data_IF_876707185881
#
_entry.id   IF_876707185881
#
_cell.length_a   1.000
_cell.length_b   1.000
_cell.length_c   1.000
_cell.angle_alpha   90.00
_cell.angle_beta   90.00
_cell.angle_gamma   90.00
#
_symmetry.space_group_name_H-M   'P 1'
#
loop_
_entity.id
_entity.type
_entity.pdbx_description
1 polymer ?
#
# COMPACT_ATOMS: atom_id res chain seq x y z
N UNK A 1 -9.46 -10.39 43.28
CA UNK A 1 -8.35 -10.29 43.01
C UNK A 1 -7.90 -10.90 41.77
N UNK A 2 -8.62 -11.99 41.43
CA UNK A 2 -8.25 -12.67 40.50
C UNK A 2 -8.49 -12.19 38.87
N UNK A 3 -9.59 -11.28 38.67
CA UNK A 3 -10.07 -10.81 37.71
C UNK A 3 -9.20 -9.83 36.85
N UNK A 4 -8.52 -9.02 37.95
CA UNK A 4 -7.39 -7.74 37.26
C UNK A 4 -6.64 -8.91 36.53
N UNK A 5 -5.08 -9.70 37.33
CA UNK A 5 -4.59 -10.97 36.22
C UNK A 5 -4.98 -11.54 35.07
N UNK A 6 -6.25 -12.12 35.25
CA UNK A 6 -6.62 -12.41 33.69
C UNK A 6 -7.09 -11.50 32.21
N UNK A 7 -7.01 -9.98 32.43
CA UNK A 7 -7.50 -9.23 31.57
C UNK A 7 -5.90 -8.98 31.21
N UNK A 8 -5.05 -9.20 32.15
CA UNK A 8 -3.73 -8.48 31.88
C UNK A 8 -3.11 -9.60 30.83
N UNK A 9 -3.18 -10.62 30.76
CA UNK A 9 -2.35 -11.88 30.30
C UNK A 9 -2.90 -12.11 29.17
N UNK A 10 -4.41 -11.81 28.65
CA UNK A 10 -4.83 -11.73 27.51
C UNK A 10 -4.64 -10.70 26.77
N UNK A 11 -4.92 -9.08 27.23
CA UNK A 11 -4.04 -8.10 27.02
C UNK A 11 -2.58 -8.93 26.15
N UNK A 12 -1.51 -8.93 27.27
CA UNK A 12 -0.48 -9.41 26.60
C UNK A 12 0.21 -10.34 25.39
N UNK A 13 -1.30 -11.44 25.25
CA UNK A 13 -1.42 -12.28 24.43
C UNK A 13 -1.57 -11.87 22.69
N UNK A 14 -2.56 -10.90 23.49
CA UNK A 14 -3.03 -10.34 21.94
C UNK A 14 -2.26 -9.21 21.41
N UNK A 15 -1.37 -8.23 22.32
CA UNK A 15 -0.05 -7.63 21.56
C UNK A 15 0.99 -8.23 21.14
N UNK A 16 1.04 -9.53 21.62
CA UNK A 16 2.16 -10.47 21.04
C UNK A 16 2.00 -11.44 19.39
N UNK A 17 0.48 -11.20 19.22
CA UNK A 17 -0.51 -11.85 18.12
C UNK A 17 -0.02 -10.69 17.45
N UNK A 18 -0.55 -9.42 17.43
CA UNK A 18 -0.63 -8.64 16.87
C UNK A 18 0.39 -7.92 15.94
N UNK A 19 1.98 -7.96 17.05
CA UNK A 19 3.44 -7.29 16.85
C UNK A 19 3.75 -8.52 15.45
N UNK A 20 3.49 -9.74 16.13
CA UNK A 20 4.43 -10.32 15.46
C UNK A 20 3.41 -10.85 14.19
N UNK A 21 2.00 -10.72 13.78
CA UNK A 21 1.30 -10.39 12.51
C UNK A 21 1.88 -9.28 11.69
N UNK A 22 1.73 -7.90 12.21
CA UNK A 22 2.19 -6.59 11.47
C UNK A 22 3.54 -6.30 11.60
N UNK A 23 4.30 -6.00 12.71
CA UNK A 23 5.71 -5.66 12.57
C UNK A 23 6.55 -6.56 12.53
N UNK A 24 6.29 -8.12 12.51
CA UNK A 24 8.16 -9.11 12.41
C UNK A 24 7.62 -9.87 11.08
N UNK A 25 8.45 -9.61 10.51
CA UNK A 25 8.50 -10.48 8.88
C UNK A 25 8.93 -11.93 9.12
N UNK A 26 9.13 -12.24 10.44
CA UNK A 26 9.78 -13.69 10.66
C UNK A 26 8.76 -14.98 10.29
N UNK A 27 8.36 -15.82 10.41
CA UNK A 27 7.96 -17.33 10.03
C UNK A 27 6.92 -17.72 8.64
N UNK A 28 6.14 -17.72 8.80
CA UNK A 28 4.73 -18.38 7.82
C UNK A 28 3.51 -18.11 8.74
N UNK A 29 3.03 -17.63 7.10
CA UNK A 29 1.59 -17.46 7.82
C UNK A 29 0.53 -18.36 6.88
N UNK A 30 -0.63 -18.63 7.40
CA UNK A 30 -1.83 -19.29 6.70
C UNK A 30 -3.02 -18.16 6.23
N UNK A 31 -3.73 -18.64 5.49
CA UNK A 31 -5.14 -17.93 5.03
C UNK A 31 -5.56 -16.65 5.31
N UNK A 32 -6.05 -17.19 6.86
CA UNK A 32 -7.10 -16.32 7.63
C UNK A 32 -6.16 -15.31 8.67
N UNK A 33 -5.00 -15.54 9.19
CA UNK A 33 -4.11 -14.67 9.41
C UNK A 33 -4.04 -13.33 8.57
N UNK A 34 -3.41 -14.41 7.33
CA UNK A 34 -3.09 -13.59 6.31
C UNK A 34 -4.56 -11.95 5.60
N UNK A 35 -5.72 -12.78 5.66
CA UNK A 35 -6.49 -11.95 5.39
C UNK A 35 -7.27 -11.04 6.42
N UNK A 36 -6.97 -11.11 7.62
CA UNK A 36 -6.85 -10.18 8.69
C UNK A 36 -6.00 -9.12 8.69
N UNK A 37 -4.79 -9.49 8.15
CA UNK A 37 -3.79 -8.32 7.69
C UNK A 37 -3.71 -7.45 6.72
N UNK A 38 -4.31 -8.16 5.69
CA UNK A 38 -4.84 -7.30 4.54
C UNK A 38 -6.13 -6.80 4.93
N UNK A 39 -6.83 -7.20 5.75
CA UNK A 39 -8.23 -6.10 5.95
C UNK A 39 -8.06 -4.89 6.88
N UNK A 40 -6.67 -5.27 7.64
CA UNK A 40 -5.99 -3.92 9.02
C UNK A 40 -5.43 -3.16 7.94
N UNK A 41 -4.50 -3.26 7.03
CA UNK A 41 -4.23 -2.84 6.06
C UNK A 41 -4.98 -1.36 4.82
N UNK A 42 -6.22 -2.07 4.63
CA UNK A 42 -7.36 -1.99 4.22
C UNK A 42 -8.00 -0.55 5.12
N UNK A 43 -8.53 -0.74 6.67
CA UNK A 43 -8.83 -0.58 7.43
C UNK A 43 -7.67 1.25 7.99
N UNK A 44 -6.81 1.00 7.78
CA UNK A 44 -5.63 1.43 7.76
C UNK A 44 -5.36 2.46 6.60
N UNK A 45 -5.44 1.95 5.62
CA UNK A 45 -5.42 2.77 4.16
C UNK A 45 -7.24 4.02 3.99
N UNK A 46 -7.88 3.78 4.94
CA UNK A 46 -9.52 3.91 5.01
C UNK A 46 -9.27 5.24 5.99
N UNK A 47 -8.48 4.85 6.93
CA UNK A 47 -8.64 6.17 8.16
C UNK A 47 -7.15 6.99 7.42
N UNK A 48 -6.09 6.47 7.16
CA UNK A 48 -5.73 7.62 6.76
C UNK A 48 -6.18 8.77 5.61
N UNK A 49 -7.21 8.21 4.27
CA UNK A 49 -7.63 8.66 3.08
C UNK A 49 -8.82 9.70 4.13
N UNK A 50 -9.41 8.85 4.72
CA UNK A 50 -10.86 9.91 5.29
C UNK A 50 -10.76 10.48 6.60
N UNK A 51 -10.03 10.26 7.07
CA UNK A 51 -10.13 10.86 8.75
C UNK A 51 -8.16 11.74 8.75
N UNK A 52 -7.52 10.92 8.38
CA UNK A 52 -6.16 11.70 8.97
C UNK A 52 -5.77 12.83 7.85
N UNK A 53 -5.85 12.11 7.13
CA UNK A 53 -5.44 13.15 5.84
C UNK A 53 -6.28 14.92 5.78
N UNK A 54 -7.65 14.52 5.38
CA UNK A 54 -8.85 15.61 5.56
C UNK A 54 -8.63 16.73 7.07
N UNK A 55 -8.15 16.17 8.15
CA UNK A 55 -8.01 16.65 9.30
C UNK A 55 -6.90 17.60 9.18
N UNK A 56 -5.01 17.04 9.09
CA UNK A 56 -4.57 17.96 8.70
C UNK A 56 -4.23 18.60 7.23
N UNK A 57 -5.17 18.31 6.49
CA UNK A 57 -5.04 19.18 5.25
C UNK A 57 -3.37 19.28 4.36
N UNK A 58 -3.34 20.52 4.08
CA UNK A 58 -1.87 20.69 3.42
C UNK A 58 -0.70 21.22 3.99
N UNK A 59 -1.22 20.99 5.39
CA UNK A 59 -0.06 22.00 6.26
C UNK A 59 1.42 21.15 7.04
N UNK A 60 2.09 21.38 7.26
CA UNK A 60 3.74 20.77 7.52
C UNK A 60 2.75 19.56 8.66
N UNK A 61 1.93 19.34 9.62
CA UNK A 61 1.98 18.39 10.16
C UNK A 61 1.72 17.50 9.26
N UNK A 62 0.91 17.58 7.88
CA UNK A 62 0.65 16.33 7.22
C UNK A 62 2.34 15.73 6.31
N UNK A 63 3.11 16.84 5.95
CA UNK A 63 4.52 16.56 5.52
C UNK A 63 5.04 16.01 6.33
N UNK A 64 5.38 15.72 7.66
CA UNK A 64 6.42 14.50 8.55
C UNK A 64 5.23 13.52 8.50
N UNK A 65 3.68 13.89 8.84
CA UNK A 65 2.96 12.33 9.38
C UNK A 65 2.87 11.45 7.77
N UNK A 66 2.15 12.03 6.77
CA UNK A 66 2.16 11.40 5.61
C UNK A 66 3.27 10.29 5.31
N UNK A 67 4.76 10.49 5.32
CA UNK A 67 6.05 9.73 5.23
C UNK A 67 5.96 8.18 6.23
N UNK A 68 5.70 9.04 7.26
CA UNK A 68 5.38 8.00 8.43
C UNK A 68 4.98 6.89 7.90
N UNK A 69 3.82 7.33 7.93
CA UNK A 69 2.47 6.48 8.02
C UNK A 69 2.36 5.50 6.45
N UNK A 70 3.34 6.38 5.30
CA UNK A 70 3.45 5.49 4.12
C UNK A 70 4.54 4.06 4.34
N UNK A 71 6.07 4.31 5.41
CA UNK A 71 6.53 3.84 5.25
C UNK A 71 6.06 2.71 6.44
N UNK A 72 5.38 2.95 7.11
CA UNK A 72 4.82 1.84 8.07
C UNK A 72 3.53 1.31 7.19
N UNK A 73 3.03 1.79 6.48
CA UNK A 73 1.81 0.73 5.55
C UNK A 73 3.20 0.04 4.77
N UNK A 74 4.09 0.06 3.99
CA UNK A 74 5.33 -0.76 3.29
C UNK A 74 5.63 -1.65 4.27
N UNK A 75 6.16 -1.70 5.39
CA UNK A 75 6.59 -2.64 6.46
C UNK A 75 5.27 -3.47 6.59
N UNK A 76 3.78 -3.10 6.92
CA UNK A 76 3.04 -4.04 7.29
C UNK A 76 2.85 -4.80 6.17
N UNK A 77 2.77 -4.13 4.65
CA UNK A 77 3.18 -5.02 3.28
C UNK A 77 4.03 -6.11 3.26
N UNK A 78 5.42 -5.82 3.47
CA UNK A 78 5.92 -6.86 3.40
C UNK A 78 6.19 -7.57 4.15
N UNK A 79 5.59 -7.22 6.24
CA UNK A 79 5.80 -8.54 7.09
C UNK A 79 4.60 -9.15 6.40
N UNK A 80 3.40 -9.12 6.07
CA UNK A 80 2.08 -9.69 6.18
C UNK A 80 2.00 -10.30 4.36
N UNK A 81 2.74 -9.80 3.64
CA UNK A 81 2.42 -10.78 2.47
C UNK A 81 4.09 -11.44 2.31
N UNK A 82 5.38 -10.89 3.12
CA UNK A 82 6.83 -12.09 2.66
C UNK A 82 6.11 -13.09 3.83
N UNK A 83 5.59 -12.89 4.93
CA UNK A 83 5.16 -13.93 5.66
C UNK A 83 4.20 -15.22 4.77
N UNK A 84 2.99 -14.42 3.96
CA UNK A 84 2.37 -15.49 3.61
C UNK A 84 3.18 -16.04 1.99
N UNK A 85 4.01 -15.32 1.25
CA UNK A 85 4.87 -16.29 0.35
C UNK A 85 5.68 -16.88 0.67
N UNK A 86 6.49 -16.73 1.60
CA UNK A 86 7.09 -18.06 2.48
C UNK A 86 5.84 -19.28 3.16
N UNK A 87 4.91 -18.76 3.05
CA UNK A 87 4.10 -19.94 3.68
C UNK A 87 3.61 -21.02 1.85
N UNK A 88 3.60 -19.93 1.17
CA UNK A 88 3.89 -21.02 -0.70
C UNK A 88 5.05 -20.84 -1.09
N UNK A 89 6.37 -20.51 -0.21
CA UNK A 89 7.51 -21.50 -0.29
C UNK A 89 8.19 -20.47 -1.55
N UNK A 90 7.66 -19.45 -1.62
CA UNK A 90 7.99 -17.85 -2.38
C UNK A 90 9.18 -17.40 -1.72
N UNK A 91 9.72 -16.68 -1.70
CA UNK A 91 11.05 -15.49 -2.08
C UNK A 91 9.89 -14.26 -1.99
N UNK A 92 10.32 -13.46 -0.94
CA UNK A 92 10.11 -11.48 -0.99
C UNK A 92 10.04 -11.17 -2.36
N UNK A 93 10.93 -11.62 -3.19
CA UNK A 93 10.77 -11.40 -4.18
C UNK A 93 10.14 -11.08 -5.54
N UNK A 94 8.72 -11.82 -5.12
CA UNK A 94 7.80 -11.75 -5.63
C UNK A 94 6.82 -10.14 -5.06
N UNK A 95 7.22 -9.88 -4.16
CA UNK A 95 6.65 -8.67 -3.91
C UNK A 95 7.32 -7.60 -4.42
N UNK A 96 8.43 -7.49 -4.63
CA UNK A 96 8.94 -6.27 -5.00
C UNK A 96 9.02 -6.28 -6.53
N UNK A 97 8.49 -7.84 -7.70
CA UNK A 97 8.48 -7.72 -9.07
C UNK A 97 6.60 -7.09 -8.88
N UNK A 98 6.13 -6.64 -7.54
CA UNK A 98 4.62 -6.44 -7.92
C UNK A 98 4.81 -4.94 -7.55
N UNK A 99 5.84 -4.39 -6.56
CA UNK A 99 5.92 -2.98 -6.61
C UNK A 99 6.45 -2.74 -8.08
N UNK A 100 7.55 -3.07 -8.92
CA UNK A 100 8.12 -2.67 -9.88
C UNK A 100 7.12 -2.38 -10.86
N UNK A 101 5.95 -3.47 -11.21
CA UNK A 101 4.78 -3.39 -11.81
C UNK A 101 3.74 -2.49 -11.36
N UNK A 102 3.75 -2.21 -10.09
CA UNK A 102 3.05 -0.75 -10.19
C UNK A 102 3.79 0.65 -10.18
N UNK A 103 5.06 0.67 -10.14
CA UNK A 103 6.26 1.69 -10.60
C UNK A 103 5.27 1.84 -11.86
N UNK A 104 5.28 0.97 -13.10
CA UNK A 104 5.22 0.95 -14.15
C UNK A 104 3.76 1.27 -14.76
N UNK A 105 2.82 0.97 -14.03
CA UNK A 105 1.58 1.10 -13.90
C UNK A 105 1.16 2.54 -13.64
N UNK A 106 2.17 3.10 -12.32
CA UNK A 106 1.71 4.42 -12.17
C UNK A 106 2.38 5.45 -13.24
N UNK A 107 3.56 4.91 -14.09
CA UNK A 107 3.91 5.93 -14.95
C UNK A 107 2.98 5.97 -16.28
N UNK A 108 2.10 4.43 -16.81
CA UNK A 108 1.56 4.89 -17.50
C UNK A 108 0.16 5.23 -17.32
N UNK A 109 -0.33 5.51 -16.18
CA UNK A 109 -1.55 5.97 -15.73
C UNK A 109 -1.54 7.59 -15.62
N UNK A 110 0.10 8.02 -15.24
CA UNK A 110 0.08 9.71 -15.40
C UNK A 110 0.68 9.97 -16.59
N UNK A 111 1.00 9.21 -17.23
CA UNK A 111 1.25 9.82 -18.86
C UNK A 111 0.10 10.03 -19.51
N UNK A 112 -1.09 8.84 -19.67
CA UNK A 112 -2.06 8.91 -20.34
C UNK A 112 -2.99 9.68 -19.95
N UNK A 113 -3.76 10.17 -18.42
CA UNK A 113 -4.40 11.33 -17.90
C UNK A 113 -3.68 12.02 -17.59
N UNK A 114 -3.23 12.87 -18.38
CA UNK A 114 -2.68 14.44 -18.82
C UNK A 114 -0.80 14.67 -18.55
N UNK A 115 0.22 13.65 -18.16
CA UNK A 115 1.25 13.74 -18.17
C UNK A 115 1.68 14.20 -19.43
N UNK A 116 0.90 13.14 -21.03
CA UNK A 116 1.43 13.56 -22.04
C UNK A 116 1.29 15.18 -22.53
N UNK A 117 0.13 15.21 -22.47
CA UNK A 117 -0.33 16.62 -22.58
C UNK A 117 -0.02 17.70 -22.09
N UNK A 118 0.67 17.51 -21.14
CA UNK A 118 0.84 18.89 -20.51
C UNK A 118 2.67 19.05 -20.75
N UNK A 119 3.36 17.63 -21.16
CA UNK A 119 5.03 17.56 -21.64
C UNK A 119 4.82 18.25 -23.24
N UNK A 120 3.43 17.73 -23.78
CA UNK A 120 3.38 18.34 -25.48
C UNK A 120 3.38 19.94 -25.52
N UNK A 121 2.58 20.22 -24.77
CA UNK A 121 2.14 21.80 -24.72
C UNK A 121 3.49 22.36 -24.29
N UNK A 122 4.23 22.12 -23.05
CA UNK A 122 4.93 22.87 -23.14
C UNK A 122 6.27 22.50 -23.78
N UNK A 123 6.61 21.44 -24.57
CA UNK A 123 7.60 21.07 -25.79
C UNK A 123 6.97 21.77 -26.87
N UNK A 124 5.74 21.97 -26.99
CA UNK A 124 5.56 22.78 -28.50
C UNK A 124 5.89 24.34 -28.66
N UNK A 125 5.99 24.82 -27.30
CA UNK A 125 5.80 26.47 -26.38
C UNK A 125 6.93 26.63 -25.69
N UNK A 126 8.38 26.42 -25.86
CA UNK A 126 9.30 26.10 -25.05
C UNK A 126 9.77 28.09 -24.78
N UNK A 127 9.19 28.87 -25.60
CA UNK A 127 9.62 30.12 -25.84
C UNK A 127 8.23 30.54 -24.46
N UNK A 128 7.61 30.05 -23.72
CA UNK A 128 6.36 30.30 -23.35
C UNK A 128 6.41 29.82 -22.00
N UNK A 129 7.36 29.24 -21.33
CA UNK A 129 7.34 28.54 -20.09
C UNK A 129 8.05 29.38 -19.13
N UNK A 130 8.26 30.76 -19.29
CA UNK A 130 8.53 31.66 -18.61
C UNK A 130 7.05 32.67 -18.38
N UNK A 131 6.41 32.32 -18.70
CA UNK A 131 5.22 33.58 -19.16
C UNK A 131 4.25 32.67 -18.03
N UNK A 132 3.87 33.40 -16.91
CA UNK A 132 3.31 33.26 -16.15
C UNK A 132 2.00 33.12 -15.89
N UNK A 133 0.98 33.60 -17.27
CA UNK A 133 -0.15 33.23 -17.26
C UNK A 133 -0.39 32.10 -18.44
N UNK A 134 0.67 32.33 -19.42
CA UNK A 134 0.17 30.79 -20.40
C UNK A 134 0.90 29.44 -19.30
N UNK A 135 1.82 29.04 -18.54
CA UNK A 135 2.14 28.05 -16.95
C UNK A 135 0.85 28.10 -16.35
N UNK A 136 0.02 29.08 -16.17
CA UNK A 136 -1.11 28.88 -14.96
C UNK A 136 -2.18 27.98 -15.54
N UNK A 137 -2.51 28.61 -16.96
CA UNK A 137 -3.41 28.08 -18.07
C UNK A 137 -3.41 26.64 -18.22
N UNK A 138 -1.70 26.47 -18.43
CA UNK A 138 -1.60 24.89 -18.98
C UNK A 138 -1.82 24.05 -17.35
N UNK A 139 -1.82 24.57 -16.30
CA UNK A 139 -1.84 24.09 -15.07
C UNK A 139 -3.45 23.66 -14.65
N UNK A 140 -3.83 24.90 -14.68
CA UNK A 140 -5.20 24.52 -14.65
C UNK A 140 -5.88 23.41 -15.43
N UNK A 141 -5.61 23.33 -16.53
CA UNK A 141 -5.78 22.42 -17.54
C UNK A 141 -5.88 20.92 -17.00
N UNK A 142 -4.06 21.20 -17.10
CA UNK A 142 -3.83 19.73 -16.44
C UNK A 142 -4.56 19.00 -15.23
N UNK A 143 -4.59 20.13 -13.97
CA UNK A 143 -5.11 19.82 -12.94
C UNK A 143 -6.75 19.36 -12.92
N UNK A 144 -7.60 19.47 -14.04
CA UNK A 144 -9.29 19.52 -14.15
C UNK A 144 -8.77 18.22 -14.59
N UNK A 145 -8.08 18.04 -16.18
CA UNK A 145 -7.84 16.61 -16.94
C UNK A 145 -7.30 15.35 -15.74
N UNK A 146 -6.63 15.84 -14.68
CA UNK A 146 -6.28 14.94 -13.34
C UNK A 146 -7.56 14.47 -12.10
N UNK A 147 -8.51 15.86 -12.48
CA UNK A 147 -9.16 15.31 -11.30
C UNK A 147 -10.41 15.00 -11.79
N UNK A 148 -10.96 14.88 -13.26
CA UNK A 148 -12.00 14.30 -14.06
C UNK A 148 -11.24 12.29 -14.08
N UNK A 149 -10.14 12.49 -14.51
CA UNK A 149 -9.61 11.06 -14.44
C UNK A 149 -9.39 10.35 -13.30
N UNK A 150 -9.33 10.95 -11.93
CA UNK A 150 -8.76 10.17 -10.65
C UNK A 150 -9.47 9.18 -10.23
N UNK A 151 -10.96 8.76 -10.54
CA UNK A 151 -11.50 7.63 -10.09
C UNK A 151 -11.13 6.48 -10.91
N UNK A 152 -10.81 7.08 -12.31
CA UNK A 152 -10.32 5.70 -13.30
C UNK A 152 -8.62 5.36 -13.21
N UNK A 153 -8.02 6.73 -12.30
CA UNK A 153 -6.74 5.63 -12.25
C UNK A 153 -6.79 5.64 -11.11
N UNK A 154 -7.43 5.79 -9.99
CA UNK A 154 -7.09 5.12 -8.77
C UNK A 154 -7.70 3.90 -8.70
N UNK A 155 -8.69 3.17 -9.65
CA UNK A 155 -9.48 1.66 -9.80
C UNK A 155 -8.22 1.61 -10.63
N UNK A 156 -7.33 1.72 -12.04
CA UNK A 156 -6.52 1.28 -12.16
C UNK A 156 -5.02 0.83 -11.50
N UNK A 157 -4.54 1.49 -10.59
CA UNK A 157 -3.68 1.02 -9.95
C UNK A 157 -4.10 0.05 -8.31
N UNK A 158 -5.72 0.15 -8.48
CA UNK A 158 -6.23 -0.58 -7.11
C UNK A 158 -5.70 -2.23 -7.89
N UNK A 159 -5.68 -2.44 -9.30
CA UNK A 159 -6.04 -3.86 -9.71
C UNK A 159 -4.56 -4.90 -9.58
N UNK A 160 -3.67 -4.31 -9.55
CA UNK A 160 -2.14 -5.03 -9.45
C UNK A 160 -2.11 -5.43 -7.84
N UNK A 161 -2.06 -4.40 -6.64
CA UNK A 161 -2.33 -5.07 -5.40
C UNK A 161 -3.59 -6.21 -5.17
N UNK A 162 -4.78 -5.46 -5.91
CA UNK A 162 -5.68 -6.47 -5.22
C UNK A 162 -5.67 -7.88 -5.85
N UNK A 163 -5.43 -8.07 -7.16
CA UNK A 163 -5.69 -9.46 -7.78
C UNK A 163 -3.63 -10.38 -6.80
N UNK A 164 -2.82 -8.99 -6.48
CA UNK A 164 -1.44 -9.85 -6.15
C UNK A 164 -2.25 -10.48 -4.48
N UNK A 165 -2.97 -9.55 -3.44
CA UNK A 165 -3.80 -10.40 -2.35
C UNK A 165 -4.86 -11.64 -2.60
N UNK A 166 -5.25 -11.15 -3.93
CA UNK A 166 -6.09 -12.45 -4.01
C UNK A 166 -5.50 -13.40 -4.56
N UNK A 167 -4.72 -13.71 -5.18
CA UNK A 167 -3.78 -14.41 -5.59
C UNK A 167 -2.96 -15.17 -3.81
N UNK A 168 -2.32 -14.43 -3.23
CA UNK A 168 -1.96 -14.74 -1.78
C UNK A 168 -3.03 -16.03 -0.85
N UNK A 169 -3.99 -14.85 -1.12
CA UNK A 169 -5.24 -15.46 -0.23
C UNK A 169 -5.85 -16.59 -0.49
N UNK A 170 -6.03 -16.87 -1.57
CA UNK A 170 -6.28 -18.09 -2.83
C UNK A 170 -5.35 -19.14 -2.57
N UNK A 171 -4.03 -18.84 -3.15
CA UNK A 171 -3.03 -20.20 -3.23
C UNK A 171 -3.39 -21.22 -1.65
N UNK A 172 -2.82 -22.69 -1.99
CA UNK A 172 -2.50 -23.52 -0.89
C UNK A 172 -1.15 -23.43 -0.32
N UNK A 173 -0.77 -23.13 0.65
CA UNK A 173 0.25 -23.02 1.53
C UNK A 173 0.89 -24.68 1.35
N UNK A 174 2.54 -24.73 1.78
CA UNK A 174 2.72 -25.87 1.82
C UNK A 174 2.79 -26.67 2.90
N UNK A 175 2.60 -27.75 3.11
CA UNK A 175 1.80 -28.81 4.54
C UNK A 175 3.26 -29.28 4.95
N UNK A 176 4.49 -28.74 4.73
CA UNK A 176 5.66 -29.53 5.41
C UNK A 176 6.75 -28.25 5.92
N UNK A 177 7.70 -28.08 6.39
CA UNK A 177 8.48 -26.96 6.21
C UNK A 177 9.52 -27.03 5.15
N UNK A 178 9.64 -26.08 4.74
CA UNK A 178 10.23 -25.29 4.18
C UNK A 178 11.75 -24.84 4.38
N UNK A 179 12.11 -23.71 3.61
CA UNK A 179 13.29 -23.23 4.10
C UNK A 179 12.85 -21.60 4.90
N UNK A 180 11.96 -20.90 5.17
CA UNK A 180 11.22 -20.50 6.13
C UNK A 180 11.08 -21.01 7.33
N UNK A 181 10.62 -21.96 7.66
CA UNK A 181 10.30 -22.69 8.57
C UNK A 181 9.51 -23.68 8.49
N UNK A 182 8.59 -24.21 9.78
CA UNK A 182 7.84 -25.35 10.08
C UNK A 182 6.29 -24.43 9.64
N UNK A 183 5.20 -25.24 9.02
CA UNK A 183 3.99 -24.71 8.82
C UNK A 183 3.03 -24.01 10.09
N UNK A 184 2.62 -23.10 9.55
CA UNK A 184 1.44 -22.33 10.50
C UNK A 184 0.80 -23.47 11.23
N UNK A 185 0.98 -23.44 12.55
CA UNK A 185 0.00 -23.84 13.47
C UNK A 185 -1.27 -23.49 13.21
N UNK A 186 -2.05 -24.46 12.58
CA UNK A 186 -3.74 -24.75 12.69
C UNK A 186 -4.43 -23.68 13.34
#
# INVERSE_FOLDING_TARGET
>A
MLRIYCVDYKRTIMLKTAYSLLLSPKGRIGRAPFGIGVLFLCALWALQHFVIYPMLGTGMANFYIAPILFFLGLHIIYCVCGKRLHDLGRSNWALIGVFCLLFTVMMIVILKFGGLEYFDTIMQNPEKQDDPEFMRQVHATYQDNLAKNLPQSSFLMSIVPALFALWLLLAPGQTGDNRYGNPPST
#
